data_IF_884180755868
#
_entry.id   IF_884180755868
#
_cell.length_a   1.000
_cell.length_b   1.000
_cell.length_c   1.000
_cell.angle_alpha   90.00
_cell.angle_beta   90.00
_cell.angle_gamma   90.00
#
_symmetry.space_group_name_H-M   'P 1'
#
loop_
_entity.id
_entity.type
_entity.pdbx_description
1 polymer ?
#
# COMPACT_ATOMS: atom_id res chain seq x y z
N UNK A 1 26.26 -9.06 28.05
CA UNK A 1 25.96 -7.91 28.69
C UNK A 1 26.37 -6.79 27.50
N UNK A 2 27.80 -7.05 26.91
CA UNK A 2 27.94 -5.92 25.57
C UNK A 2 26.67 -6.23 24.40
N UNK A 3 26.52 -7.16 24.25
CA UNK A 3 25.44 -7.77 23.11
C UNK A 3 24.32 -6.65 22.85
N UNK A 4 23.72 -6.72 24.72
CA UNK A 4 22.31 -6.55 24.87
C UNK A 4 22.38 -4.90 25.02
N UNK A 5 23.43 -4.26 24.82
CA UNK A 5 23.93 -2.67 25.06
C UNK A 5 23.73 -2.01 23.54
N UNK A 6 24.65 -3.29 22.32
CA UNK A 6 24.60 -2.74 21.19
C UNK A 6 22.95 -3.12 20.85
N UNK A 7 22.33 -3.89 20.90
CA UNK A 7 20.87 -3.70 20.22
C UNK A 7 20.16 -2.96 21.29
N UNK A 8 20.28 -1.99 22.04
CA UNK A 8 19.28 -1.01 22.56
C UNK A 8 19.79 -0.17 22.00
N UNK A 9 20.91 0.39 21.48
CA UNK A 9 21.44 1.60 20.86
C UNK A 9 21.12 2.03 19.72
N UNK A 10 20.74 0.49 19.25
CA UNK A 10 20.79 0.41 17.63
C UNK A 10 19.41 0.76 17.81
N UNK A 11 18.48 -0.02 18.51
CA UNK A 11 16.61 0.03 18.47
C UNK A 11 16.40 2.16 18.74
N UNK A 12 17.20 2.46 19.56
CA UNK A 12 17.16 3.60 19.69
C UNK A 12 17.38 4.77 18.65
N UNK A 13 18.23 5.04 17.92
CA UNK A 13 18.80 5.05 16.58
C UNK A 13 17.75 5.30 15.68
N UNK A 14 17.29 3.23 15.58
CA UNK A 14 16.28 3.58 14.85
C UNK A 14 14.85 4.32 14.45
N UNK A 15 14.60 4.43 16.59
CA UNK A 15 13.58 5.26 16.56
C UNK A 15 13.59 7.01 16.90
N UNK A 16 14.78 7.32 16.72
CA UNK A 16 15.00 9.22 16.50
C UNK A 16 14.77 8.94 15.00
N UNK A 17 15.73 7.98 14.12
CA UNK A 17 15.44 8.57 12.59
C UNK A 17 13.98 8.02 12.18
N UNK A 18 13.42 7.32 12.44
CA UNK A 18 11.80 7.27 12.49
C UNK A 18 10.75 8.64 12.69
N UNK A 19 11.39 8.74 14.02
CA UNK A 19 10.70 10.00 14.33
C UNK A 19 10.62 10.89 13.50
N UNK A 20 12.41 11.35 12.82
CA UNK A 20 12.47 12.57 12.22
C UNK A 20 12.03 12.34 10.85
N UNK A 21 12.17 10.84 10.06
CA UNK A 21 11.06 10.76 8.90
C UNK A 21 9.90 11.11 8.95
N UNK A 22 8.80 10.43 9.82
CA UNK A 22 7.84 10.83 9.80
C UNK A 22 7.25 12.63 10.18
N UNK A 23 8.01 13.27 10.95
CA UNK A 23 7.98 14.93 11.26
C UNK A 23 8.12 15.17 9.69
N UNK A 24 9.59 15.25 8.91
CA UNK A 24 10.04 15.79 7.66
C UNK A 24 8.46 15.15 6.77
N UNK A 25 7.69 14.00 6.93
CA UNK A 25 7.06 13.37 5.55
C UNK A 25 5.57 13.95 6.16
N UNK A 26 5.33 14.63 7.03
CA UNK A 26 4.28 15.58 7.94
C UNK A 26 4.19 16.58 8.01
N UNK A 27 5.11 17.45 7.17
CA UNK A 27 5.26 18.96 7.26
C UNK A 27 4.61 19.76 5.59
N UNK A 28 3.72 20.43 6.00
CA UNK A 28 2.29 21.18 5.64
C UNK A 28 3.10 21.62 4.07
N UNK A 29 4.23 22.08 4.08
CA UNK A 29 5.20 22.42 2.61
C UNK A 29 5.45 21.17 1.47
N UNK A 30 5.34 20.16 1.75
CA UNK A 30 4.99 18.82 1.42
C UNK A 30 3.78 18.58 0.20
N UNK A 31 2.80 19.54 0.69
CA UNK A 31 1.56 18.91 -0.01
C UNK A 31 0.40 20.25 0.08
N UNK A 32 -0.20 20.21 -0.95
CA UNK A 32 -1.29 21.30 -1.30
C UNK A 32 -1.93 21.43 -0.40
N UNK A 33 -2.48 22.85 0.27
CA UNK A 33 -3.46 22.41 0.88
C UNK A 33 -4.59 21.81 1.01
N UNK A 34 -5.29 21.73 0.02
CA UNK A 34 -6.30 20.90 -0.33
C UNK A 34 -6.07 19.53 -0.15
N UNK A 35 -5.08 18.77 -0.66
CA UNK A 35 -4.40 17.58 -0.29
C UNK A 35 -4.78 17.34 0.97
N UNK A 36 -3.92 18.54 2.32
CA UNK A 36 -3.78 18.07 3.66
C UNK A 36 -5.02 18.48 3.98
N UNK A 37 -5.75 19.11 3.68
CA UNK A 37 -7.39 18.74 3.82
C UNK A 37 -8.59 17.51 3.74
N UNK A 38 -7.58 17.31 2.79
CA UNK A 38 -8.18 15.85 2.47
C UNK A 38 -7.89 14.58 3.12
N UNK A 39 -6.60 14.62 3.30
CA UNK A 39 -5.76 13.74 4.31
C UNK A 39 -6.08 13.66 5.60
N UNK A 40 -6.40 15.16 6.12
CA UNK A 40 -6.72 14.87 7.26
C UNK A 40 -8.68 14.65 7.95
N UNK A 41 -9.22 14.73 6.79
CA UNK A 41 -10.48 14.00 6.57
C UNK A 41 -10.53 12.61 5.94
N UNK A 42 -9.53 12.08 5.90
CA UNK A 42 -9.88 10.66 5.71
C UNK A 42 -9.40 10.15 6.51
N UNK A 43 -7.86 10.80 7.75
CA UNK A 43 -7.92 10.15 8.64
C UNK A 43 -8.60 10.08 9.71
N UNK A 44 -9.08 11.03 10.23
CA UNK A 44 -10.69 11.01 11.03
C UNK A 44 -11.49 10.17 10.65
N UNK A 45 -12.01 10.28 9.63
CA UNK A 45 -13.02 8.92 9.08
C UNK A 45 -12.32 7.61 9.46
N UNK A 46 -11.11 7.14 8.92
CA UNK A 46 -10.37 6.18 9.32
C UNK A 46 -10.71 5.65 10.81
N UNK A 47 -10.15 6.58 11.45
CA UNK A 47 -10.17 6.77 13.18
C UNK A 47 -11.46 5.97 13.82
N UNK A 48 -12.43 6.54 13.18
CA UNK A 48 -13.75 6.61 13.62
C UNK A 48 -14.55 5.26 13.32
N UNK A 49 -13.71 4.54 12.03
CA UNK A 49 -14.18 3.58 11.26
C UNK A 49 -13.34 2.61 11.90
N UNK A 50 -12.63 2.41 13.24
CA UNK A 50 -11.21 2.02 13.90
C UNK A 50 -10.59 1.00 12.55
N UNK A 51 -10.31 1.86 11.49
CA UNK A 51 -9.55 1.27 10.18
C UNK A 51 -8.17 1.79 10.52
N UNK A 52 -7.10 0.66 10.11
CA UNK A 52 -5.48 0.69 10.12
C UNK A 52 -5.23 1.87 8.90
N UNK A 53 -4.95 3.07 8.76
CA UNK A 53 -4.54 3.85 7.95
C UNK A 53 -2.69 3.99 7.75
N UNK A 54 -2.38 3.79 7.01
CA UNK A 54 -1.29 3.59 6.76
C UNK A 54 -0.27 4.98 7.34
N UNK A 55 0.65 4.86 7.85
CA UNK A 55 2.27 6.00 8.54
C UNK A 55 2.38 6.93 7.13
N UNK A 56 2.40 8.09 7.62
CA UNK A 56 2.81 9.25 6.39
C UNK A 56 4.11 8.98 5.68
N UNK A 57 4.81 7.94 6.47
CA UNK A 57 5.89 7.41 5.89
C UNK A 57 6.05 6.53 4.16
N UNK A 58 4.99 5.88 4.53
CA UNK A 58 4.13 4.70 4.09
C UNK A 58 3.53 5.15 3.08
N UNK A 59 2.66 6.15 3.28
CA UNK A 59 1.85 7.28 2.30
C UNK A 59 2.88 7.77 1.22
N UNK A 60 3.98 8.65 1.56
CA UNK A 60 5.33 9.27 0.76
C UNK A 60 5.65 8.30 0.02
N UNK A 61 6.04 7.16 0.24
CA UNK A 61 6.44 5.99 -0.34
C UNK A 61 5.61 5.42 -1.44
N UNK A 62 4.01 5.39 -1.31
CA UNK A 62 3.12 4.73 -2.30
C UNK A 62 3.10 6.29 -3.14
N UNK A 63 3.11 7.11 -3.11
CA UNK A 63 3.55 8.77 -4.13
C UNK A 63 4.76 8.94 -4.68
N UNK A 64 5.88 7.92 -4.46
CA UNK A 64 6.82 8.29 -4.98
C UNK A 64 6.77 6.95 -5.86
N UNK A 65 6.20 5.85 -5.74
CA UNK A 65 6.08 4.46 -6.54
C UNK A 65 5.10 4.75 -7.36
N UNK A 66 4.35 5.76 -7.48
CA UNK A 66 3.05 5.86 -8.21
C UNK A 66 3.54 6.74 -9.49
N UNK A 67 4.85 7.62 -8.79
CA UNK A 67 5.43 8.69 -9.67
C UNK A 67 6.52 8.18 -10.52
N UNK A 68 7.07 7.62 -9.84
CA UNK A 68 8.47 6.62 -10.85
C UNK A 68 7.82 5.32 -11.96
N UNK A 69 6.89 4.89 -11.69
CA UNK A 69 6.39 4.03 -12.35
C UNK A 69 5.59 4.35 -13.39
N UNK A 70 5.68 5.50 -13.96
CA UNK A 70 5.05 5.87 -15.21
C UNK A 70 5.40 5.78 -16.48
N UNK A 71 5.47 4.37 -16.68
CA UNK A 71 5.42 3.99 -18.42
C UNK A 71 4.51 4.71 -19.26
N UNK A 72 4.72 5.28 -20.46
CA UNK A 72 3.81 5.90 -21.11
C UNK A 72 2.68 4.80 -21.56
N UNK A 73 2.61 3.61 -21.11
CA UNK A 73 1.07 2.47 -21.07
C UNK A 73 0.59 2.58 -20.32
N UNK A 74 0.66 3.18 -19.45
CA UNK A 74 0.24 2.77 -17.71
C UNK A 74 -1.48 3.46 -17.69
N UNK A 75 -2.23 2.58 -17.45
CA UNK A 75 -3.45 3.18 -16.92
C UNK A 75 -3.57 4.10 -15.74
N UNK A 76 -2.61 3.64 -14.65
CA UNK A 76 -2.85 4.20 -13.45
C UNK A 76 -2.56 3.06 -12.26
N UNK A 77 -3.03 2.92 -11.63
CA UNK A 77 -3.04 2.55 -9.90
C UNK A 77 -4.04 1.43 -9.52
N UNK A 78 -4.40 0.14 -8.97
CA UNK A 78 -5.27 0.09 -8.14
C UNK A 78 -4.70 -0.21 -6.56
N UNK A 79 -5.90 0.17 -5.83
CA UNK A 79 -6.18 0.45 -4.19
C UNK A 79 -6.81 -0.42 -3.42
N UNK A 80 -6.08 -1.37 -2.95
CA UNK A 80 -7.38 -2.37 -2.51
C UNK A 80 -7.00 -2.38 -0.74
N UNK A 81 -7.91 -1.35 0.20
CA UNK A 81 -7.79 -0.78 1.01
C UNK A 81 -9.43 -0.25 1.68
N UNK A 82 -9.48 -0.73 2.73
CA UNK A 82 -10.68 0.33 3.76
C UNK A 82 -10.48 1.63 3.78
N UNK A 83 -9.23 1.80 4.20
CA UNK A 83 -8.73 3.28 4.20
C UNK A 83 -8.54 4.01 3.03
N UNK A 84 -9.13 3.61 2.02
CA UNK A 84 -8.91 3.94 0.41
C UNK A 84 -8.43 5.72 0.64
N UNK A 85 -9.53 6.47 0.91
CA UNK A 85 -9.44 7.74 1.62
C UNK A 85 -7.79 8.51 1.79
N UNK A 86 -7.01 7.83 2.67
CA UNK A 86 -5.44 7.70 2.45
C UNK A 86 -4.89 7.50 1.99
N UNK A 87 -4.89 6.31 1.96
CA UNK A 87 -3.89 5.76 0.76
C UNK A 87 -4.05 6.27 -0.72
N UNK A 88 -5.48 6.40 -1.26
CA UNK A 88 -5.82 6.84 -2.36
C UNK A 88 -5.64 8.76 -2.60
N UNK A 89 -5.29 9.38 -1.73
CA UNK A 89 -4.55 10.52 -1.72
C UNK A 89 -3.44 10.91 -1.90
N UNK A 90 -2.58 9.72 -1.58
CA UNK A 90 -1.06 9.68 -1.40
C UNK A 90 -0.91 9.01 -2.61
N UNK A 91 -1.39 8.43 -3.22
CA UNK A 91 -1.27 7.18 -4.66
C UNK A 91 -1.18 8.67 -5.48
N UNK A 92 -2.48 9.34 -5.61
CA UNK A 92 -3.03 9.89 -6.87
C UNK A 92 -2.06 11.44 -6.49
N UNK A 93 -1.13 12.01 -5.69
CA UNK A 93 -0.13 12.89 -5.42
C UNK A 93 0.92 12.45 -6.29
N UNK A 94 1.19 10.91 -6.65
CA UNK A 94 2.31 10.41 -7.84
C UNK A 94 1.69 10.54 -8.88
N UNK A 95 0.87 9.56 -8.95
CA UNK A 95 0.00 9.63 -10.51
C UNK A 95 0.31 10.82 -11.61
N UNK A 96 1.01 10.49 -12.75
CA UNK A 96 0.42 11.58 -13.40
C UNK A 96 -0.70 11.95 -14.06
N UNK A 97 -1.74 13.29 -14.23
CA UNK A 97 -2.67 13.91 -14.21
C UNK A 97 -3.65 13.13 -15.10
N UNK A 98 -3.35 12.18 -16.20
CA UNK A 98 -3.93 11.66 -17.25
C UNK A 98 -4.27 10.24 -16.39
N UNK A 99 -3.46 9.70 -15.77
CA UNK A 99 -3.73 8.09 -15.04
C UNK A 99 -4.74 8.29 -13.82
N UNK A 100 -5.33 7.07 -13.85
CA UNK A 100 -6.87 6.76 -12.98
C UNK A 100 -5.88 6.06 -12.22
N UNK A 101 -7.45 6.53 -11.08
CA UNK A 101 -6.57 5.18 -9.39
C UNK A 101 -8.12 4.24 -9.40
N UNK A 102 -7.66 3.19 -9.57
CA UNK A 102 -9.17 1.71 -8.94
C UNK A 102 -8.91 1.73 -7.79
N UNK A 103 -9.81 2.12 -7.65
CA UNK A 103 -10.22 1.74 -5.46
C UNK A 103 -11.34 0.61 -5.30
N UNK A 104 -10.79 -0.56 -5.19
CA UNK A 104 -11.66 -1.76 -5.17
C UNK A 104 -12.06 -1.88 -3.31
N UNK A 105 -13.25 -1.83 -3.15
CA UNK A 105 -13.68 -2.30 -1.96
C UNK A 105 -14.91 -2.25 -1.89
N UNK A 106 -15.58 -3.49 -0.88
CA UNK A 106 -16.76 -4.01 -1.14
C UNK A 106 -17.74 -3.13 0.15
N UNK A 107 -17.77 -2.40 1.20
CA UNK A 107 -18.28 -1.77 1.36
C UNK A 107 -18.20 -0.27 1.21
N UNK A 108 -19.65 0.24 0.66
CA UNK A 108 -20.26 1.33 0.50
C UNK A 108 -19.83 2.66 0.68
N UNK A 109 -20.47 2.59 2.28
CA UNK A 109 -20.06 3.45 3.12
C UNK A 109 -18.57 4.31 3.10
N UNK A 110 -17.47 2.84 2.88
CA UNK A 110 -16.13 3.49 3.05
C UNK A 110 -15.71 3.81 2.17
N UNK A 111 -16.18 3.69 0.62
CA UNK A 111 -15.92 4.42 -0.76
C UNK A 111 -16.70 5.72 -1.01
N UNK A 112 -17.51 5.80 0.30
CA UNK A 112 -18.09 7.49 0.18
C UNK A 112 -17.32 8.30 0.97
N UNK A 113 -16.88 7.81 1.67
CA UNK A 113 -15.81 8.54 2.77
C UNK A 113 -14.46 8.86 1.60
N UNK A 114 -14.16 7.85 0.74
CA UNK A 114 -13.04 8.05 0.07
C UNK A 114 -13.66 9.15 -0.99
N UNK A 115 -14.20 9.19 -1.60
CA UNK A 115 -14.92 9.91 -2.91
C UNK A 115 -15.06 11.41 -1.83
N UNK A 116 -15.27 11.51 -1.37
CA UNK A 116 -15.11 12.70 0.11
C UNK A 116 -14.00 13.33 0.37
N UNK A 117 -12.95 12.42 0.26
CA UNK A 117 -11.66 13.04 0.92
C UNK A 117 -11.02 13.16 -0.35
N UNK A 118 -11.18 12.82 -1.40
CA UNK A 118 -10.58 13.28 -2.61
C UNK A 118 -10.96 14.02 -3.63
N UNK A 119 -12.34 14.60 -3.05
CA UNK A 119 -12.86 15.80 -3.42
C UNK A 119 -12.30 17.16 -2.56
N UNK A 120 -12.00 17.06 -1.38
CA UNK A 120 -11.82 17.94 -0.40
C UNK A 120 -9.78 17.98 -0.78
N UNK A 121 -9.18 16.91 -1.28
CA UNK A 121 -8.21 16.84 -1.65
C UNK A 121 -7.57 18.12 -2.94
N UNK A 122 -8.60 18.00 -3.48
CA UNK A 122 -9.14 18.87 -5.02
C UNK A 122 -8.95 17.88 -6.57
N UNK A 123 -9.23 16.34 -6.51
CA UNK A 123 -9.57 15.71 -7.50
C UNK A 123 -10.72 16.05 -7.94
N UNK A 124 -10.71 15.53 -9.47
CA UNK A 124 -11.77 15.52 -10.15
C UNK A 124 -12.18 13.83 -9.93
N UNK A 125 -13.38 13.82 -9.91
CA UNK A 125 -14.27 12.48 -10.13
C UNK A 125 -13.39 11.22 -11.12
N UNK A 126 -13.34 12.20 -12.10
CA UNK A 126 -12.39 11.28 -13.06
C UNK A 126 -11.18 10.59 -12.97
N UNK A 127 -10.59 10.99 -11.80
CA UNK A 127 -8.72 10.66 -11.30
C UNK A 127 -8.98 9.51 -10.60
N UNK A 128 -10.84 9.14 -10.22
CA UNK A 128 -10.69 7.52 -9.79
C UNK A 128 -12.17 6.70 -9.96
N UNK A 129 -11.83 5.34 -10.29
CA UNK A 129 -12.69 4.48 -10.56
C UNK A 129 -12.84 3.85 -9.11
N UNK A 130 -14.41 3.80 -8.53
CA UNK A 130 -14.40 3.02 -7.56
C UNK A 130 -15.46 1.35 -8.17
N UNK A 131 -14.79 0.33 -7.32
CA UNK A 131 -15.54 -1.20 -7.46
C UNK A 131 -16.29 -1.82 -6.54
N UNK A 132 -17.42 -1.58 -5.94
CA UNK A 132 -17.61 -1.68 -4.80
C UNK A 132 -18.13 -3.70 -4.89
N UNK A 133 -16.96 -4.48 -4.36
CA UNK A 133 -16.82 -6.01 -4.90
C UNK A 133 -15.72 -5.95 -3.76
N UNK A 134 -15.60 -7.24 -3.50
CA UNK A 134 -14.36 -7.84 -3.40
C UNK A 134 -13.13 -8.20 -3.91
N UNK A 135 -12.19 -7.83 -3.70
CA UNK A 135 -10.85 -7.51 -4.60
C UNK A 135 -10.95 -8.70 -5.42
N UNK A 136 -10.88 -10.15 -5.04
CA UNK A 136 -10.95 -11.60 -5.73
C UNK A 136 -11.74 -11.69 -6.83
N UNK A 137 -12.83 -11.10 -6.76
CA UNK A 137 -14.29 -11.30 -7.53
C UNK A 137 -14.12 -10.70 -8.64
N UNK A 138 -13.46 -8.97 -8.88
CA UNK A 138 -13.23 -8.29 -9.99
C UNK A 138 -11.62 -7.78 -10.36
N UNK A 139 -10.76 -8.22 -9.43
CA UNK A 139 -9.63 -8.57 -10.15
C UNK A 139 -9.07 -9.00 -11.38
N UNK A 140 -9.48 -10.48 -11.90
CA UNK A 140 -9.77 -10.89 -13.18
C UNK A 140 -10.42 -10.05 -14.53
N UNK A 141 -11.29 -8.85 -14.36
CA UNK A 141 -11.38 -7.87 -15.54
C UNK A 141 -10.64 -6.58 -15.25
N UNK A 142 -10.19 -6.53 -14.52
CA UNK A 142 -9.21 -5.54 -14.66
C UNK A 142 -7.92 -6.39 -16.11
N UNK A 143 -7.36 -4.82 -16.73
CA UNK A 143 -7.00 -5.38 -17.92
C UNK A 143 -5.08 -5.48 -17.15
N UNK A 144 -4.54 -6.62 -18.03
CA UNK A 144 -3.41 -6.87 -17.68
C UNK A 144 -1.89 -5.96 -18.30
N UNK A 145 -1.02 -6.54 -17.87
CA UNK A 145 -0.28 -5.40 -18.34
C UNK A 145 0.27 -3.64 -18.22
N UNK A 146 -1.17 -3.23 -17.06
CA UNK A 146 -1.65 -1.82 -17.12
C UNK A 146 -1.62 -0.99 -16.20
N UNK A 147 -1.34 -1.69 -15.46
CA UNK A 147 -1.37 -1.31 -13.52
C UNK A 147 0.47 -1.11 -13.24
N UNK A 148 0.88 0.80 -12.90
CA UNK A 148 2.02 0.80 -12.32
C UNK A 148 2.04 0.52 -10.71
N UNK A 149 1.39 0.29 -10.06
CA UNK A 149 1.10 0.44 -8.86
C UNK A 149 -0.20 -0.30 -8.12
N UNK A 150 -0.02 -1.67 -7.51
CA UNK A 150 -0.90 -1.96 -7.32
C UNK A 150 -0.62 -2.29 -5.34
N UNK A 151 -1.70 -1.17 -4.38
CA UNK A 151 -1.58 -1.49 -3.43
C UNK A 151 -2.31 -2.25 -2.51
N UNK A 152 -2.67 -3.20 -2.16
CA UNK A 152 -3.14 -4.41 -1.20
C UNK A 152 -3.12 -4.41 0.10
N UNK A 153 -3.75 -3.91 1.06
CA UNK A 153 -4.24 -4.08 2.55
C UNK A 153 -5.40 -5.25 2.60
N UNK A 154 -4.97 -6.35 2.60
CA UNK A 154 -6.16 -7.52 2.51
C UNK A 154 -6.05 -8.43 3.73
N UNK A 155 -6.58 -9.65 3.82
CA UNK A 155 -6.29 -10.69 5.05
C UNK A 155 -4.92 -11.18 4.72
N UNK A 156 -4.61 -11.69 5.59
CA UNK A 156 -3.09 -12.70 5.73
C UNK A 156 -3.78 -14.11 5.01
N UNK A 157 -4.84 -14.49 4.81
CA UNK A 157 -5.65 -15.45 4.00
C UNK A 157 -5.78 -15.58 2.91
N UNK A 158 -6.33 -14.32 1.98
CA UNK A 158 -5.72 -13.66 0.76
C UNK A 158 -4.78 -13.52 -0.03
N UNK A 159 -3.86 -13.41 0.56
CA UNK A 159 -1.95 -12.46 0.07
C UNK A 159 -2.14 -13.33 -1.16
N UNK A 160 -1.93 -14.64 -0.73
CA UNK A 160 -1.18 -15.59 -2.36
C UNK A 160 -2.20 -15.71 -2.89
N UNK A 161 -3.65 -15.68 -2.98
CA UNK A 161 -4.44 -15.43 -3.86
C UNK A 161 -4.84 -14.35 -4.91
N UNK A 162 -4.32 -12.89 -3.88
CA UNK A 162 -3.95 -11.69 -4.49
C UNK A 162 -2.76 -11.97 -5.40
N UNK A 163 -2.05 -12.16 -5.11
CA UNK A 163 -0.54 -11.84 -5.81
C UNK A 163 -1.10 -12.64 -6.80
N UNK A 164 -1.49 -13.85 -7.60
CA UNK A 164 -1.52 -14.24 -8.05
C UNK A 164 -2.58 -13.33 -9.59
N UNK A 165 -3.55 -13.07 -8.75
CA UNK A 165 -4.48 -12.37 -9.58
C UNK A 165 -3.51 -11.04 -9.61
N UNK A 166 -2.78 -9.92 -9.32
CA UNK A 166 -2.67 -8.61 -8.85
C UNK A 166 -1.09 -8.97 -10.05
N UNK A 167 -0.42 -9.73 -10.07
CA UNK A 167 1.05 -9.94 -10.64
C UNK A 167 0.76 -9.94 -12.24
N UNK A 168 -0.38 -10.57 -13.00
CA UNK A 168 -0.73 -10.10 -14.70
C UNK A 168 -0.57 -9.07 -14.79
N UNK A 169 -1.42 -7.90 -13.91
CA UNK A 169 -2.11 -6.28 -14.30
C UNK A 169 -0.82 -5.42 -13.93
N UNK A 170 0.27 -6.37 -13.79
CA UNK A 170 1.52 -4.74 -13.50
C UNK A 170 1.98 -4.63 -14.81
N UNK A 171 2.18 -3.44 -15.52
CA UNK A 171 3.49 -3.43 -16.47
C UNK A 171 4.57 -3.81 -16.03
N UNK A 172 5.40 -3.63 -16.91
CA UNK A 172 7.27 -4.01 -16.71
C UNK A 172 7.06 -2.49 -15.59
N UNK A 173 8.24 -2.67 -14.77
CA UNK A 173 8.66 -1.37 -13.88
C UNK A 173 7.22 -1.19 -12.80
N UNK A 174 6.09 -1.89 -12.96
CA UNK A 174 5.05 -1.36 -12.04
C UNK A 174 5.52 -2.76 -10.88
N UNK A 175 5.04 -2.36 -9.75
CA UNK A 175 5.43 -2.27 -8.27
C UNK A 175 3.68 -2.97 -7.51
N UNK A 176 3.48 -4.10 -7.16
CA UNK A 176 3.07 -4.52 -6.33
C UNK A 176 2.86 -4.65 -4.74
N UNK A 177 2.37 -4.10 -3.61
CA UNK A 177 2.86 -3.00 -2.43
C UNK A 177 1.68 -4.26 -1.07
N UNK A 178 2.39 -5.23 -0.96
CA UNK A 178 1.48 -5.62 0.14
C UNK A 178 1.34 -4.74 1.88
N UNK A 179 0.42 -4.48 2.06
CA UNK A 179 0.52 -3.91 3.40
C UNK A 179 0.25 -5.42 4.89
N UNK A 180 0.71 -4.30 6.14
CA UNK A 180 0.68 -5.64 7.13
C UNK A 180 1.63 -6.65 6.94
N UNK A 181 2.28 -7.12 5.78
CA UNK A 181 2.35 -8.68 5.28
C UNK A 181 3.42 -8.99 6.25
N UNK A 182 4.07 -8.41 6.68
CA UNK A 182 4.88 -9.18 8.16
C UNK A 182 4.90 -9.14 9.25
N UNK A 183 3.19 -8.70 9.50
CA UNK A 183 2.22 -9.04 10.91
C UNK A 183 2.82 -8.39 12.09
N UNK A 184 3.28 -7.25 12.00
CA UNK A 184 4.00 -6.76 12.83
C UNK A 184 5.48 -7.81 13.87
N UNK A 185 6.23 -7.95 12.54
CA UNK A 185 7.20 -8.77 12.82
C UNK A 185 7.21 -10.48 13.47
N UNK A 186 5.82 -10.76 13.68
CA UNK A 186 5.61 -12.14 14.38
C UNK A 186 5.76 -13.03 13.36
N UNK A 187 5.81 -12.92 12.21
CA UNK A 187 6.37 -13.79 10.74
C UNK A 187 7.72 -14.67 11.03
N UNK A 188 8.49 -14.12 11.46
CA UNK A 188 9.84 -14.46 11.98
C UNK A 188 9.90 -15.68 12.58
N UNK A 189 8.43 -15.29 13.73
CA UNK A 189 8.35 -16.30 14.93
C UNK A 189 8.50 -17.89 14.88
N UNK A 190 9.58 -18.82 14.41
CA UNK A 190 9.17 -20.03 14.15
C UNK A 190 8.37 -20.80 14.85
N UNK A 191 8.03 -20.42 16.39
CA UNK A 191 6.56 -21.45 17.02
C UNK A 191 5.40 -21.03 16.51
N UNK A 192 5.31 -20.00 16.39
CA UNK A 192 3.80 -19.37 15.51
C UNK A 192 2.88 -20.02 14.68
N UNK A 193 2.05 -20.80 14.63
CA UNK A 193 1.18 -21.70 13.75
C UNK A 193 0.22 -21.27 13.93
N UNK A 194 -0.54 -19.94 14.18
CA UNK A 194 -2.02 -19.62 13.92
C UNK A 194 -1.93 -19.99 12.34
N UNK A 195 -3.43 -19.34 11.98
CA UNK A 195 -3.66 -19.76 10.59
C UNK A 195 -3.48 -18.42 9.78
N UNK A 196 -3.37 -16.89 10.36
CA UNK A 196 -2.74 -16.30 9.72
C UNK A 196 -1.22 -15.77 9.58
N UNK A 197 -0.27 -16.19 10.28
CA UNK A 197 0.91 -16.21 9.99
C UNK A 197 1.06 -17.19 8.89
N UNK A 198 0.68 -18.61 9.17
CA UNK A 198 1.23 -19.91 7.85
C UNK A 198 0.70 -19.11 7.25
N UNK A 199 -0.59 -18.23 6.86
CA UNK A 199 -0.93 -18.15 5.55
C UNK A 199 0.04 -16.68 5.25
N UNK A 200 0.52 -15.60 5.56
CA UNK A 200 1.64 -15.01 5.75
C UNK A 200 2.68 -15.32 4.99
N UNK A 201 3.62 -16.67 5.55
CA UNK A 201 4.20 -17.35 5.78
C UNK A 201 4.13 -17.59 3.97
N UNK A 202 3.34 -18.54 3.71
CA UNK A 202 2.82 -19.18 1.88
C UNK A 202 2.98 -18.22 0.93
N UNK A 203 2.85 -16.47 1.51
CA UNK A 203 2.71 -15.84 0.59
C UNK A 203 3.85 -15.49 0.00
N UNK A 204 4.43 -14.90 1.58
CA UNK A 204 5.99 -14.80 1.28
C UNK A 204 6.74 -15.54 0.46
N UNK A 205 6.53 -16.86 0.69
CA UNK A 205 7.02 -17.69 -0.20
C UNK A 205 6.43 -17.62 -1.28
N UNK A 206 5.62 -17.62 -2.12
CA UNK A 206 5.02 -17.25 -3.07
C UNK A 206 5.71 -15.75 -4.21
N UNK A 207 5.65 -14.90 -3.34
CA UNK A 207 6.35 -13.60 -3.49
C UNK A 207 7.95 -14.04 -3.75
N UNK A 208 8.77 -14.65 -3.26
CA UNK A 208 10.06 -15.32 -3.43
C UNK A 208 9.95 -16.66 -4.82
N UNK A 209 9.14 -17.22 -5.01
CA UNK A 209 9.07 -17.74 -6.28
C UNK A 209 8.65 -16.65 -7.82
N UNK A 210 8.02 -15.41 -7.56
CA UNK A 210 8.29 -14.63 -8.97
C UNK A 210 9.42 -13.93 -8.66
N UNK A 211 10.13 -13.81 -7.59
CA UNK A 211 11.33 -13.47 -7.77
C UNK A 211 12.45 -14.67 -8.87
N UNK A 212 12.07 -15.59 -8.37
CA UNK A 212 12.62 -17.08 -8.87
C UNK A 212 12.65 -16.86 -10.55
N UNK A 213 11.06 -17.53 -10.76
CA UNK A 213 10.50 -18.11 -12.21
C UNK A 213 10.68 -16.57 -13.31
N UNK A 214 10.35 -15.16 -12.43
CA UNK A 214 10.21 -14.04 -13.32
C UNK A 214 11.16 -13.01 -13.64
N UNK A 215 12.17 -12.86 -12.63
CA UNK A 215 12.77 -12.09 -11.99
C UNK A 215 12.46 -10.48 -11.43
N UNK A 216 11.55 -10.73 -10.78
CA UNK A 216 10.78 -9.96 -10.06
C UNK A 216 11.61 -9.39 -9.16
N UNK A 217 12.00 -7.66 -8.70
CA UNK A 217 12.50 -7.37 -7.43
C UNK A 217 12.15 -7.18 -6.34
N UNK A 218 12.32 -7.66 -5.14
CA UNK A 218 11.35 -8.18 -3.80
C UNK A 218 12.36 -7.08 -2.70
N UNK A 219 11.30 -6.57 -2.18
CA UNK A 219 11.89 -6.11 -0.80
C UNK A 219 10.65 -6.00 0.70
N UNK A 220 11.59 -6.25 1.23
CA UNK A 220 10.73 -6.42 2.39
C UNK A 220 11.07 -5.23 3.56
N UNK A 221 10.34 -4.07 3.67
CA UNK A 221 10.18 -2.72 4.80
C UNK A 221 9.90 -3.39 5.76
N UNK A 222 10.58 -2.75 6.71
CA UNK A 222 9.55 -2.75 8.46
C UNK A 222 9.15 -1.80 8.83
N UNK A 223 8.27 -1.23 8.23
CA UNK A 223 7.38 0.19 7.88
C UNK A 223 5.92 -0.09 8.23
N UNK A 224 5.17 0.24 9.40
CA UNK A 224 4.43 0.23 9.79
C UNK A 224 4.10 -1.49 10.15
N UNK A 225 2.74 -2.40 10.24
CA UNK A 225 2.94 -4.02 9.93
C UNK A 225 4.08 -4.74 9.10
N UNK A 226 4.62 -3.60 8.38
CA UNK A 226 5.82 -4.43 7.30
C UNK A 226 5.35 -4.56 6.05
N UNK A 227 6.03 -4.03 5.38
CA UNK A 227 5.96 -3.68 3.42
C UNK A 227 6.15 -4.89 2.57
N UNK A 228 5.58 -5.71 2.29
CA UNK A 228 6.25 -6.40 0.88
C UNK A 228 6.09 -5.58 -0.09
N UNK A 229 6.86 -5.26 -0.97
CA UNK A 229 7.40 -4.69 -2.60
C UNK A 229 7.85 -6.05 -3.88
N UNK A 230 7.12 -6.30 -4.28
CA UNK A 230 7.49 -6.93 -5.92
C UNK A 230 7.19 -6.32 -6.86
N UNK A 231 8.51 -5.91 -7.51
CA UNK A 231 8.62 -5.11 -8.89
C UNK A 231 8.67 -6.71 -9.80
N UNK A 232 7.86 -5.65 -11.11
CA UNK A 232 7.84 -6.56 -12.13
C UNK A 232 9.04 -5.66 -13.42
N UNK A 233 9.78 -6.62 -13.64
CA UNK A 233 10.67 -6.32 -14.71
C UNK A 233 10.12 -6.46 -16.16
#
# INVERSE_FOLDING_TARGET
MMKCVIETASAQVFAQMSAYIAERNSRDALFPEAVREGLSHAHVEAEENGLRAPSAVVGTLLATLAAGGASGHSQGAVCVTPAAGVVGLHILRGLPEKATLTCIEPEAALQNSAKQAFKLGGYSPSRARFLTARPLDVMGRLAADSYQLIYADVSPLELTAFAERAWPLLTAGGTLVFADSLLDGTLADATRRDRDTEAARAADDYVDTLAADHGAVVTRLPLDGGLTLVTKR
#
